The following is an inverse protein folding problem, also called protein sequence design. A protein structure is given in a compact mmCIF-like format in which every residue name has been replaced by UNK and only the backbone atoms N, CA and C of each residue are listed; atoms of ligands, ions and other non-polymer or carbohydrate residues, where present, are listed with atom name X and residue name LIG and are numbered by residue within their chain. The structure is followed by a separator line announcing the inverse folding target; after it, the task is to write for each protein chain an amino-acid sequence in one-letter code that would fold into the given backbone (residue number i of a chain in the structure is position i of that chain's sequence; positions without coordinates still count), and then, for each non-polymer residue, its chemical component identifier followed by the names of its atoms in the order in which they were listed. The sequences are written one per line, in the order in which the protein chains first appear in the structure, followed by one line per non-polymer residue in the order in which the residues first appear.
data_IF_068951250193
#
_entry.id   IF_068951250193
#
_cell.length_a   1.000
_cell.length_b   1.000
_cell.length_c   1.000
_cell.angle_alpha   90.00
_cell.angle_beta   90.00
_cell.angle_gamma   90.00
#
_symmetry.space_group_name_H-M   'P 1'
#
loop_
_entity.id
_entity.type
_entity.pdbx_description
1 polymer ?
#
# COMPACT_ATOMS: atom_id res chain seq x y z
N UNK A 1 -0.43 -25.46 -13.20
CA UNK A 1 -0.31 -23.99 -13.39
C UNK A 1 -1.86 -23.68 -14.11
N UNK A 2 -2.76 -23.70 -12.35
CA UNK A 2 -4.06 -22.62 -12.76
C UNK A 2 -3.95 -21.75 -13.46
N UNK A 3 -4.25 -21.07 -14.56
CA UNK A 3 -4.25 -19.81 -15.16
C UNK A 3 -5.66 -19.07 -14.57
N UNK A 4 -5.64 -18.35 -13.96
CA UNK A 4 -6.60 -17.20 -13.13
C UNK A 4 -7.75 -16.83 -14.02
N UNK A 5 -8.60 -17.63 -14.32
CA UNK A 5 -9.75 -17.19 -15.62
C UNK A 5 -10.38 -16.23 -14.89
N UNK A 6 -10.10 -15.39 -13.89
CA UNK A 6 -11.00 -13.97 -13.70
C UNK A 6 -10.99 -13.13 -14.62
N UNK A 7 -12.08 -12.12 -15.13
CA UNK A 7 -11.64 -10.85 -15.63
C UNK A 7 -10.45 -10.25 -15.56
N UNK A 8 -10.29 -10.02 -13.91
CA UNK A 8 -8.92 -9.19 -13.81
C UNK A 8 -7.90 -10.12 -14.33
N UNK A 9 -7.82 -10.89 -13.76
CA UNK A 9 -6.35 -12.18 -14.43
C UNK A 9 -6.42 -12.06 -15.94
N UNK A 10 -7.52 -12.14 -16.46
CA UNK A 10 -7.41 -11.68 -18.30
C UNK A 10 -6.91 -10.54 -18.68
N UNK A 11 -7.45 -9.64 -17.75
CA UNK A 11 -6.80 -8.42 -18.28
C UNK A 11 -5.08 -7.98 -17.78
N UNK A 12 -4.66 -8.40 -16.78
CA UNK A 12 -3.53 -8.82 -16.75
C UNK A 12 -2.84 -9.68 -17.68
N UNK A 13 -2.92 -10.65 -18.08
CA UNK A 13 -3.20 -11.45 -19.14
C UNK A 13 -2.18 -10.65 -20.52
N UNK A 14 -3.71 -10.08 -21.08
CA UNK A 14 -3.44 -8.86 -22.12
C UNK A 14 -2.68 -8.24 -22.03
N UNK A 15 -2.53 -7.16 -20.83
CA UNK A 15 -1.38 -6.29 -20.35
C UNK A 15 -0.12 -6.59 -20.46
N UNK A 16 0.35 -8.11 -19.97
CA UNK A 16 1.42 -8.58 -20.68
C UNK A 16 1.56 -9.06 -21.67
N UNK A 17 0.68 -9.57 -22.31
CA UNK A 17 0.90 -10.06 -23.65
C UNK A 17 1.29 -8.56 -24.77
N UNK A 18 0.45 -7.48 -24.57
CA UNK A 18 0.55 -6.27 -25.20
C UNK A 18 1.99 -5.21 -24.57
N UNK A 19 2.73 -6.03 -24.07
CA UNK A 19 3.66 -5.37 -23.23
C UNK A 19 3.40 -3.80 -22.53
N UNK A 20 1.88 -3.78 -22.00
CA UNK A 20 1.60 -2.54 -21.30
C UNK A 20 2.36 -2.58 -20.12
N UNK A 21 2.34 -3.72 -19.38
CA UNK A 21 2.75 -4.19 -17.63
C UNK A 21 3.44 -3.08 -17.00
N UNK A 22 4.52 -2.09 -17.94
CA UNK A 22 5.15 -1.15 -17.68
C UNK A 22 4.34 0.37 -17.05
N UNK A 23 2.89 0.15 -17.21
CA UNK A 23 1.84 1.41 -17.21
C UNK A 23 1.02 1.02 -15.64
N UNK A 24 1.07 -0.47 -15.27
CA UNK A 24 0.52 -1.02 -14.27
C UNK A 24 1.03 -0.48 -12.91
N UNK A 25 0.62 0.75 -12.44
CA UNK A 25 1.09 1.22 -11.08
C UNK A 25 0.25 0.70 -9.93
N UNK A 26 -0.90 0.16 -9.87
CA UNK A 26 -1.60 -0.62 -9.22
C UNK A 26 -2.75 -1.91 -9.47
N UNK A 27 -2.24 -2.91 -9.06
CA UNK A 27 -2.84 -4.19 -9.00
C UNK A 27 -3.80 -4.66 -7.89
N UNK A 28 -4.92 -4.20 -7.22
CA UNK A 28 -5.82 -4.09 -6.79
C UNK A 28 -6.35 -5.15 -6.46
N UNK A 29 -6.70 -5.84 -5.23
CA UNK A 29 -7.35 -7.09 -4.84
C UNK A 29 -6.70 -7.99 -5.40
N UNK A 30 -5.67 -8.67 -5.44
CA UNK A 30 -4.64 -9.06 -5.84
C UNK A 30 -4.79 -10.72 -5.60
N UNK A 31 -5.12 -11.19 -4.07
CA UNK A 31 -5.66 -11.86 -3.51
C UNK A 31 -7.05 -12.94 -3.86
N UNK A 32 -7.96 -11.89 -4.72
CA UNK A 32 -8.59 -12.52 -5.03
C UNK A 32 -8.88 -13.48 -6.91
N UNK A 33 -7.45 -13.43 -7.54
CA UNK A 33 -7.48 -13.88 -8.49
C UNK A 33 -6.26 -14.53 -8.59
N UNK A 34 -4.53 -13.97 -7.77
CA UNK A 34 -3.33 -15.09 -7.48
C UNK A 34 -3.01 -15.22 -6.09
N UNK A 35 -3.07 -17.04 -6.49
CA UNK A 35 -2.63 -17.26 -5.06
C UNK A 35 -1.33 -17.19 -4.50
N UNK A 36 -0.67 -16.43 -4.86
CA UNK A 36 0.76 -16.45 -4.07
C UNK A 36 0.89 -14.83 -3.56
N UNK A 37 -0.44 -14.00 -4.20
CA UNK A 37 -0.92 -12.87 -3.19
C UNK A 37 -1.66 -13.29 -2.15
N UNK A 38 -2.81 -14.02 -2.09
CA UNK A 38 -3.38 -14.89 -1.16
C UNK A 38 -2.08 -15.81 -0.05
N UNK A 39 -1.56 -16.13 -0.77
CA UNK A 39 -0.25 -17.30 0.81
C UNK A 39 0.36 -16.48 1.59
N UNK A 40 0.58 -15.05 0.70
CA UNK A 40 2.16 -13.89 1.37
C UNK A 40 0.80 -13.37 2.42
N UNK A 41 0.03 -13.03 1.98
CA UNK A 41 -1.11 -12.23 2.60
C UNK A 41 -1.54 -13.15 4.31
N UNK A 42 -1.88 -14.36 4.04
CA UNK A 42 -2.50 -15.38 5.12
C UNK A 42 -0.98 -16.07 5.41
N UNK A 43 0.16 -16.09 5.56
CA UNK A 43 0.94 -16.65 6.00
C UNK A 43 0.96 -16.97 7.83
N UNK A 44 0.77 -17.57 8.51
CA UNK A 44 0.88 -17.99 9.96
C UNK A 44 1.48 -16.46 10.42
N UNK A 45 3.21 -16.36 10.38
CA UNK A 45 4.17 -15.36 10.62
C UNK A 45 3.82 -13.98 10.38
N UNK A 46 2.85 -13.58 9.36
CA UNK A 46 2.29 -12.45 9.04
C UNK A 46 0.97 -12.48 10.09
N UNK A 47 0.36 -13.35 10.51
CA UNK A 47 -0.89 -12.92 11.34
C UNK A 47 -0.79 -13.18 12.48
N UNK A 48 0.11 -13.80 12.87
CA UNK A 48 0.50 -13.37 14.45
C UNK A 48 0.80 -12.49 15.03
N UNK A 49 1.32 -11.35 13.97
CA UNK A 49 1.86 -9.68 13.84
C UNK A 49 0.60 -9.35 13.77
N UNK A 50 -0.31 -9.30 12.84
CA UNK A 50 -1.56 -8.95 12.87
C UNK A 50 -2.26 -8.99 14.03
N UNK A 51 -2.73 -10.06 14.45
CA UNK A 51 -3.13 -10.77 15.53
C UNK A 51 -2.78 -9.71 17.19
N UNK A 52 -1.53 -9.67 17.17
CA UNK A 52 -0.97 -8.69 18.80
C UNK A 52 -1.30 -7.29 17.88
N UNK A 53 -1.68 -6.99 16.90
CA UNK A 53 -2.06 -5.15 16.83
C UNK A 53 -3.44 -5.20 16.78
N UNK A 54 -4.25 -6.02 16.29
CA UNK A 54 -6.00 -5.86 16.20
C UNK A 54 -6.71 -6.94 16.62
N UNK A 55 -6.03 -7.78 16.99
CA UNK A 55 -6.66 -8.70 17.83
C UNK A 55 -6.58 -9.95 17.04
N UNK A 56 -7.33 -11.54 17.10
CA UNK A 56 -7.38 -12.39 16.62
C UNK A 56 -8.67 -12.87 15.73
N UNK A 57 -9.25 -11.76 15.59
CA UNK A 57 -10.67 -11.57 14.56
C UNK A 57 -10.27 -10.48 13.72
N UNK A 58 -9.35 -11.64 12.63
CA UNK A 58 -8.60 -11.02 11.25
C UNK A 58 -9.70 -11.01 9.84
N UNK A 59 -10.15 -9.80 9.16
CA UNK A 59 -10.15 -9.60 7.97
C UNK A 59 -9.13 -8.82 6.99
N UNK A 60 -8.78 -9.98 6.10
CA UNK A 60 -7.96 -9.50 4.71
C UNK A 60 -8.78 -8.90 4.14
N UNK A 61 -8.50 -7.31 3.98
CA UNK A 61 -9.18 -6.29 3.57
C UNK A 61 -9.17 -6.00 1.91
N UNK A 62 -7.78 -5.94 1.62
CA UNK A 62 -7.15 -5.54 0.68
C UNK A 62 -5.65 -5.85 0.13
N UNK A 63 -5.22 -6.79 -1.16
CA UNK A 63 -4.21 -6.85 -1.53
C UNK A 63 -3.58 -6.72 -2.75
N UNK A 64 -2.42 -5.03 -2.70
CA UNK A 64 -2.45 -4.21 -3.95
C UNK A 64 -0.44 -4.45 -4.20
N UNK A 65 -0.74 -5.06 -5.32
CA UNK A 65 0.86 -4.59 -5.68
C UNK A 65 0.86 -3.41 -5.95
N UNK A 66 1.70 -2.72 -5.72
CA UNK A 66 2.45 -0.80 -5.99
C UNK A 66 3.79 -0.88 -6.98
N UNK A 67 4.02 -0.86 -8.04
CA UNK A 67 4.92 -1.02 -8.77
C UNK A 67 5.27 1.01 -9.34
N UNK A 68 6.40 1.16 -8.98
CA UNK A 68 7.49 2.43 -9.01
C UNK A 68 8.15 1.62 -10.73
N UNK A 69 7.84 2.53 -11.37
CA UNK A 69 9.25 2.26 -12.99
C UNK A 69 10.47 3.12 -12.72
N UNK A 70 11.43 2.63 -13.22
CA UNK A 70 12.61 3.08 -12.92
C UNK A 70 12.44 4.86 -14.07
N UNK A 71 13.60 6.04 -13.03
CA UNK A 71 13.45 6.99 -13.95
C UNK A 71 12.26 7.51 -13.38
N UNK A 72 11.26 7.10 -12.46
CA UNK A 72 9.47 7.65 -12.83
C UNK A 72 9.25 8.91 -12.01
N UNK A 73 8.74 10.05 -12.56
CA UNK A 73 8.48 11.24 -11.54
C UNK A 73 7.27 10.78 -10.74
N UNK A 74 6.80 9.86 -10.98
CA UNK A 74 5.89 9.09 -9.95
C UNK A 74 5.78 9.06 -8.25
N UNK A 75 5.41 9.72 -7.54
CA UNK A 75 5.79 9.78 -6.30
C UNK A 75 4.16 9.81 -5.56
N UNK A 76 3.71 9.13 -4.23
CA UNK A 76 2.76 9.41 -3.16
C UNK A 76 2.85 10.30 -2.49
N UNK A 77 2.45 11.51 -2.22
CA UNK A 77 1.72 12.38 -1.42
C UNK A 77 1.99 12.06 0.13
N UNK A 78 2.09 13.03 1.23
CA UNK A 78 1.74 12.60 2.43
C UNK A 78 0.24 12.40 2.85
N UNK A 79 -0.24 11.30 2.97
CA UNK A 79 -1.78 10.78 3.09
C UNK A 79 -1.82 9.51 4.26
N UNK A 80 -3.03 9.51 4.53
CA UNK A 80 -3.49 8.71 5.66
C UNK A 80 -3.88 7.61 4.89
N UNK A 81 -4.08 6.20 5.09
CA UNK A 81 -5.07 5.45 4.20
C UNK A 81 -6.71 5.32 5.21
N UNK A 82 -7.22 5.50 5.85
CA UNK A 82 -8.37 5.29 6.91
C UNK A 82 -9.16 6.71 6.22
N UNK A 83 -8.28 7.30 5.44
CA UNK A 83 -9.30 9.06 5.01
C UNK A 83 -10.28 8.43 4.42
N UNK A 84 -9.85 7.56 3.47
CA UNK A 84 -10.51 7.12 1.79
C UNK A 84 -11.44 5.79 2.36
N UNK A 85 -11.70 5.64 3.00
CA UNK A 85 -12.61 3.83 3.72
C UNK A 85 -13.64 3.78 4.25
N UNK A 86 -14.22 4.95 5.15
CA UNK A 86 -15.19 5.04 5.42
C UNK A 86 -15.59 3.97 6.58
N UNK A 87 -14.62 3.68 7.15
CA UNK A 87 -14.99 2.27 8.37
C UNK A 87 -15.32 3.29 9.91
N UNK A 88 -16.24 2.31 10.12
CA UNK A 88 -16.98 2.14 11.24
C UNK A 88 -15.65 2.07 12.46
N UNK A 89 -14.48 1.69 12.47
CA UNK A 89 -13.40 1.49 13.88
C UNK A 89 -12.04 1.50 12.87
N UNK A 90 -11.63 2.26 13.59
CA UNK A 90 -10.20 1.99 12.93
C UNK A 90 -8.60 0.91 13.27
N UNK A 91 -9.46 -0.59 14.07
CA UNK A 91 -8.75 -1.37 13.99
C UNK A 91 -8.25 -2.02 12.74
N UNK A 92 -7.14 -1.30 12.18
CA UNK A 92 -6.34 -1.50 11.07
C UNK A 92 -5.16 -1.74 11.06
N UNK A 93 -4.57 -2.46 10.45
CA UNK A 93 -2.85 -2.78 10.06
C UNK A 93 -2.85 -2.82 8.48
N UNK A 94 -1.86 -2.36 7.96
CA UNK A 94 -1.52 -2.10 7.04
C UNK A 94 0.26 -2.72 6.87
N UNK A 95 0.28 -4.05 6.37
CA UNK A 95 1.73 -4.43 5.78
C UNK A 95 1.84 -3.77 4.46
N UNK A 96 3.13 -3.64 4.35
CA UNK A 96 4.26 -3.04 3.39
C UNK A 96 5.08 -4.42 3.04
N UNK A 97 5.13 -5.00 1.97
CA UNK A 97 6.77 -5.96 1.85
C UNK A 97 7.23 -5.69 0.38
N UNK A 98 8.63 -5.64 1.11
CA UNK A 98 9.15 -5.44 -0.75
C UNK A 98 9.13 -6.47 -1.53
N UNK A 99 8.90 -6.46 -2.70
CA UNK A 99 9.44 -7.43 -3.70
C UNK A 99 10.28 -7.41 -4.40
N UNK A 100 11.07 -5.65 -4.12
CA UNK A 100 11.97 -5.46 -4.82
C UNK A 100 12.73 -4.88 -4.21
N UNK A 101 14.17 -4.58 -3.77
CA UNK A 101 14.77 -3.32 -3.03
C UNK A 101 14.53 -2.37 -3.08
N UNK A 102 13.46 -1.77 -2.34
CA UNK A 102 13.23 -0.74 -1.51
C UNK A 102 13.89 0.44 -1.08
N UNK A 103 14.68 0.99 -1.75
CA UNK A 103 16.20 1.96 -1.08
C UNK A 103 15.18 3.38 -1.37
N UNK A 104 16.01 4.21 -0.71
CA UNK A 104 16.02 5.78 -0.99
C UNK A 104 15.96 6.35 -2.31
N UNK A 105 16.66 5.82 -3.35
CA UNK A 105 16.79 5.82 -4.67
C UNK A 105 15.84 5.54 -5.27
N UNK A 106 15.01 4.38 -5.14
CA UNK A 106 14.16 3.76 -5.71
C UNK A 106 12.51 3.94 -4.73
N UNK A 107 12.92 5.15 -3.75
CA UNK A 107 11.39 5.59 -3.20
C UNK A 107 10.55 5.04 -2.54
N UNK A 108 11.72 4.51 -1.38
CA UNK A 108 10.80 3.38 -0.01
C UNK A 108 10.08 4.47 0.19
N UNK A 109 9.00 4.10 0.95
CA UNK A 109 8.29 4.95 2.06
C UNK A 109 9.37 5.58 3.36
N UNK A 110 8.42 6.81 3.77
CA UNK A 110 8.97 7.32 5.02
C UNK A 110 7.59 7.67 5.62
N UNK A 111 7.28 7.66 6.93
CA UNK A 111 6.79 8.05 7.78
C UNK A 111 6.72 8.86 8.87
N UNK A 112 5.73 9.82 9.50
CA UNK A 112 5.73 10.62 10.68
C UNK A 112 6.02 9.56 11.94
N UNK A 113 6.73 9.52 12.65
CA UNK A 113 6.64 8.44 13.64
C UNK A 113 5.20 8.76 14.64
N UNK A 114 4.54 7.97 15.32
CA UNK A 114 3.57 8.46 16.47
C UNK A 114 2.36 9.47 15.32
N UNK A 115 2.30 9.70 14.29
CA UNK A 115 1.32 10.48 13.75
C UNK A 115 -0.41 10.13 13.61
N UNK A 116 -0.15 8.43 13.75
CA UNK A 116 -1.74 7.82 14.25
C UNK A 116 -2.43 8.19 15.20
N UNK A 117 -1.39 8.84 16.45
CA UNK A 117 -2.17 9.07 17.81
C UNK A 117 -2.59 10.60 17.74
N UNK A 118 -2.09 11.16 16.33
CA UNK A 118 -3.12 12.67 16.08
C UNK A 118 -4.70 12.18 15.91
N UNK A 119 -5.13 11.15 15.02
CA UNK A 119 -6.50 10.65 14.17
C UNK A 119 -5.71 11.49 13.18
N UNK A 120 -7.25 11.52 12.48
CA UNK A 120 -7.42 12.23 11.04
C UNK A 120 -6.71 13.21 10.98
N UNK A 121 -6.29 13.46 9.64
CA UNK A 121 -6.03 14.98 9.34
C UNK A 121 -6.50 15.30 8.27
N UNK A 122 -6.33 17.23 8.05
CA UNK A 122 -7.13 17.30 6.95
C UNK A 122 -6.47 16.96 5.60
N UNK A 123 -7.08 16.73 4.91
CA UNK A 123 -6.52 15.76 3.30
C UNK A 123 -6.91 17.23 2.33
N UNK A 124 -6.43 17.81 1.79
CA UNK A 124 -6.41 18.79 0.58
C UNK A 124 -6.23 18.21 -1.12
N UNK A 125 -7.07 18.72 -1.94
CA UNK A 125 -6.58 18.19 -3.69
C UNK A 125 -5.45 19.26 -3.83
N UNK A 126 -4.57 17.79 -4.59
CA UNK A 126 -3.95 18.43 -5.55
C UNK A 126 -3.89 17.80 -6.92
N UNK A 127 -3.39 19.26 -7.32
CA UNK A 127 -3.46 19.00 -8.96
C UNK A 127 -2.23 18.61 -9.54
N UNK A 128 -1.45 18.13 -8.82
CA UNK A 128 0.03 17.24 -9.17
C UNK A 128 -0.81 15.81 -9.63
N UNK A 129 0.14 16.16 -11.44
CA UNK A 129 -0.31 14.59 -11.98
C UNK A 129 0.65 13.27 -12.02
N UNK A 130 1.81 14.10 -11.06
CA UNK A 130 2.87 12.58 -10.54
C UNK A 130 2.25 12.31 -9.80
N UNK A 131 1.80 12.62 -8.92
CA UNK A 131 0.83 12.17 -7.42
C UNK A 131 -0.24 10.96 -7.83
N UNK A 132 0.29 9.24 -7.67
CA UNK A 132 -0.14 8.50 -7.93
C UNK A 132 -1.19 8.07 -6.94
N UNK A 133 -1.43 8.75 -5.69
CA UNK A 133 -2.54 8.39 -5.10
C UNK A 133 -4.09 8.50 -5.93
N UNK A 134 -4.83 7.54 -5.66
CA UNK A 134 -5.82 7.34 -6.28
C UNK A 134 -6.95 8.41 -6.34
N UNK A 135 -7.15 9.29 -5.10
CA UNK A 135 -7.83 10.82 -5.40
C UNK A 135 -7.30 12.14 -5.11
N UNK A 136 -6.31 12.03 -5.56
CA UNK A 136 -5.10 13.09 -5.94
C UNK A 136 -5.04 14.12 -4.45
N UNK A 137 -5.16 13.87 -3.19
CA UNK A 137 -5.14 14.22 -1.85
C UNK A 137 -3.46 14.29 -1.13
N UNK A 138 -3.51 15.34 -0.21
CA UNK A 138 -1.92 15.10 0.74
C UNK A 138 -2.80 15.91 1.64
N UNK A 139 -1.57 15.70 2.48
CA UNK A 139 -2.15 16.28 3.87
C UNK A 139 -0.51 17.66 3.65
N UNK A 140 -0.91 18.43 3.88
CA UNK A 140 -0.36 19.77 3.56
C UNK A 140 0.41 20.27 4.71
N UNK A 141 0.29 20.03 6.02
CA UNK A 141 0.76 20.72 6.94
C UNK A 141 1.45 19.27 7.85
N UNK A 142 2.74 18.54 7.06
CA UNK A 142 3.35 17.59 7.69
C UNK A 142 5.02 18.56 7.78
N UNK A 143 5.21 18.07 9.24
CA UNK A 143 6.95 17.95 9.86
C UNK A 143 7.61 17.42 8.85
N UNK A 144 7.93 17.58 7.86
CA UNK A 144 9.20 16.47 6.73
C UNK A 144 10.63 16.28 7.28
N UNK A 145 10.67 17.34 8.22
CA UNK A 145 12.22 17.37 8.89
C UNK A 145 12.08 15.56 10.09
N UNK A 146 11.11 15.84 10.38
CA UNK A 146 10.51 14.54 11.89
C UNK A 146 10.29 13.11 10.87
N UNK A 147 10.21 13.17 9.38
CA UNK A 147 10.18 11.81 8.79
C UNK A 147 11.32 10.92 8.67
N UNK A 148 10.82 9.27 9.02
CA UNK A 148 11.79 8.33 8.86
C UNK A 148 11.41 7.74 7.60
N UNK A 149 12.66 7.80 6.86
CA UNK A 149 12.92 6.86 5.59
C UNK A 149 12.88 5.11 6.15
N UNK A 150 11.93 4.19 5.56
CA UNK A 150 11.77 2.76 5.62
C UNK A 150 12.36 1.58 4.50
N UNK A 151 13.42 1.85 4.14
CA UNK A 151 14.59 1.11 3.39
C UNK A 151 13.96 -0.45 3.84
N UNK A 152 14.13 -0.90 2.84
CA UNK A 152 13.29 -2.82 2.86
C UNK A 152 14.18 -2.93 1.90
N UNK A 153 14.93 -4.36 1.95
CA UNK A 153 15.11 -5.74 1.35
C UNK A 153 14.19 -6.42 0.89
N UNK A 154 14.36 -7.42 -0.22
CA UNK A 154 13.24 -8.27 -0.26
C UNK A 154 12.63 -8.75 0.31
N UNK A 155 11.81 -9.06 0.65
CA UNK A 155 11.36 -10.22 1.55
C UNK A 155 11.01 -9.47 2.75
N UNK A 156 11.52 -8.11 3.21
CA UNK A 156 11.10 -7.63 4.45
C UNK A 156 9.61 -6.81 4.36
N UNK A 157 8.98 -6.38 5.69
CA UNK A 157 7.85 -5.73 5.14
C UNK A 157 7.69 -4.53 6.24
N UNK A 158 6.92 -3.67 6.46
CA UNK A 158 6.70 -2.46 7.84
C UNK A 158 5.39 -2.45 7.60
N UNK A 159 4.19 -2.25 9.37
CA UNK A 159 3.50 -2.83 9.66
C UNK A 159 3.27 -1.09 10.22
N UNK A 160 1.99 -0.60 9.68
CA UNK A 160 1.89 0.44 10.26
C UNK A 160 0.25 0.72 10.01
N UNK A 161 -0.41 1.71 11.39
CA UNK A 161 -1.95 1.98 11.46
C UNK A 161 -2.35 2.42 10.35
N UNK A 162 -3.90 2.79 9.86
CA UNK A 162 -4.17 3.33 7.99
C UNK A 162 -4.16 5.01 9.04
N UNK A 163 -3.81 5.52 10.28
CA UNK A 163 -3.36 7.01 10.20
C UNK A 163 -2.24 7.48 10.52
N UNK A 164 -1.32 6.21 10.36
CA UNK A 164 -0.03 6.90 10.43
C UNK A 164 0.10 7.31 8.82
N UNK A 165 0.39 8.98 8.63
CA UNK A 165 1.10 9.70 7.95
C UNK A 165 2.18 9.31 7.73
N UNK A 166 2.43 8.57 5.69
CA UNK A 166 3.24 8.33 4.92
C UNK A 166 3.43 8.85 3.59
N UNK A 167 4.49 8.78 2.94
CA UNK A 167 5.04 8.91 1.78
C UNK A 167 5.82 8.57 1.08
N UNK A 168 5.96 8.53 -0.35
CA UNK A 168 7.01 7.74 -1.08
C UNK A 168 7.22 8.45 -2.04
N UNK A 169 9.07 9.29 -2.22
CA UNK A 169 8.96 9.76 -3.39
C UNK A 169 9.36 9.41 -4.70
N UNK A 170 9.87 9.66 -5.68
CA UNK A 170 9.96 9.55 -7.56
C UNK A 170 10.91 7.83 -7.08
N UNK A 171 10.64 7.01 -7.81
CA UNK A 171 12.01 6.27 -8.25
C UNK A 171 13.21 6.77 -9.04
N UNK A 172 14.23 7.17 -8.73
CA UNK A 172 14.96 7.57 -9.28
C UNK A 172 16.02 6.82 -9.61
N UNK A 173 15.94 5.60 -9.36
CA UNK A 173 16.95 4.44 -9.55
C UNK A 173 16.84 3.71 -11.02
N UNK A 174 17.36 3.40 -11.65
CA UNK A 174 17.43 2.05 -12.78
C UNK A 174 16.83 1.44 -12.19
N UNK A 175 16.04 0.81 -11.17
CA UNK A 175 15.31 -0.67 -11.25
C UNK A 175 13.71 -0.39 -11.11
N UNK A 176 13.00 -0.80 -11.56
CA UNK A 176 11.77 -1.39 -11.05
C UNK A 176 11.83 -1.60 -9.16
N UNK A 177 10.63 -0.88 -8.53
CA UNK A 177 10.32 -1.14 -6.96
C UNK A 177 8.78 -1.41 -7.02
N UNK A 178 8.70 -3.03 -6.60
CA UNK A 178 7.72 -3.85 -6.20
C UNK A 178 7.25 -3.81 -5.11
N UNK A 179 6.33 -3.47 -4.62
CA UNK A 179 5.69 -3.64 -3.17
C UNK A 179 4.28 -4.15 -3.06
N UNK A 180 4.66 -5.28 -2.35
CA UNK A 180 2.78 -5.94 -1.66
C UNK A 180 2.15 -4.90 -0.51
N UNK A 181 1.15 -4.38 -0.85
CA UNK A 181 0.50 -3.73 0.70
C UNK A 181 -0.91 -4.32 0.90
N UNK A 182 -0.89 -5.15 2.30
CA UNK A 182 -1.87 -5.82 2.40
C UNK A 182 -2.16 -5.13 3.34
N UNK A 183 -3.86 -5.14 3.80
CA UNK A 183 -4.70 -4.21 4.44
C UNK A 183 -5.60 -5.02 5.26
N UNK A 184 -5.06 -5.08 6.58
CA UNK A 184 -6.36 -6.26 7.39
C UNK A 184 -6.82 -5.60 8.02
N UNK A 185 -8.51 -5.67 9.15
CA UNK A 185 -9.04 -5.13 9.59
C UNK A 185 -9.30 -6.00 10.88
N UNK A 186 -9.77 -5.50 11.82
CA UNK A 186 -10.84 -6.87 12.79
C UNK A 186 -11.85 -6.68 12.43
N UNK A 187 -12.39 -7.93 12.47
CA UNK A 187 -13.66 -8.73 12.06
C UNK A 187 -15.18 -7.37 12.75
N UNK A 188 -15.37 -6.93 13.39
CA UNK A 188 -16.00 -5.74 14.23
C UNK A 188 -16.56 -4.62 13.27
N UNK A 189 -15.33 -4.51 12.22
CA UNK A 189 -15.31 -3.12 11.69
C UNK A 189 -16.06 -3.24 10.27
N UNK A 190 -17.22 -2.52 10.05
CA UNK A 190 -17.78 -2.28 8.81
C UNK A 190 -17.57 -1.10 7.58
N UNK A 191 -18.09 -1.79 6.53
CA UNK A 191 -18.53 -0.18 5.97
C UNK A 191 -19.47 0.76 6.62
N UNK A 192 -19.23 2.05 7.08
CA UNK A 192 -20.32 2.95 7.06
C UNK A 192 -21.03 3.53 6.19
N UNK A 193 -21.86 4.03 5.70
CA UNK A 193 -22.84 4.83 4.47
C UNK A 193 -22.11 5.76 4.73
N UNK A 194 -21.93 6.62 3.34
CA UNK A 194 -21.88 7.94 2.63
C UNK A 194 -23.11 8.59 2.59
#
# INVERSE_FOLDING_TARGET
MGGDDTAKGRQLQMEVAENKIGSLHYLSKAHTFLTSAWELASKAEVLDLVENLIGPDILLYNVTYIIKEPNSLSHVSWHQDLTYWGLSHDDQVSMWMALSPATKESGCMRMIPRSHKQGRQKHEVTTDKTNVLLQGQTVTSVDEDTAVFCPLNPGQATFHHGWTLHASMPNISSERRIGLNVQYLATHTHQTKH
#
